data_IF_603404619467
#
_entry.id   IF_603404619467
#
_cell.length_a   1.000
_cell.length_b   1.000
_cell.length_c   1.000
_cell.angle_alpha   90.00
_cell.angle_beta   90.00
_cell.angle_gamma   90.00
#
_symmetry.space_group_name_H-M   'P 1'
#
loop_
_entity.id
_entity.type
_entity.pdbx_description
1 polymer ?
#
# COMPACT_ATOMS: atom_id res chain seq x y z
N UNK A 1 -23.51 -2.47 15.96
CA UNK A 1 -22.32 -2.99 14.74
C UNK A 1 -21.39 -1.81 14.48
N UNK A 2 -20.62 -1.10 15.33
CA UNK A 2 -19.71 -0.40 15.45
C UNK A 2 -18.44 -1.09 15.43
N UNK A 3 -18.71 -2.74 16.24
CA UNK A 3 -17.37 -3.44 16.44
C UNK A 3 -16.55 -3.91 15.06
N UNK A 4 -17.50 -4.44 14.07
CA UNK A 4 -16.85 -5.49 13.23
C UNK A 4 -16.25 -5.05 12.36
N UNK A 5 -16.04 -4.21 12.01
CA UNK A 5 -15.30 -3.67 10.95
C UNK A 5 -13.71 -3.75 11.60
N UNK A 6 -13.40 -2.36 12.95
CA UNK A 6 -12.08 -2.58 13.45
C UNK A 6 -11.75 -3.90 13.63
N UNK A 7 -12.97 -4.46 14.53
CA UNK A 7 -12.57 -5.41 15.54
C UNK A 7 -12.20 -6.56 14.39
N UNK A 8 -12.82 -6.51 13.25
CA UNK A 8 -12.60 -7.48 12.42
C UNK A 8 -10.83 -7.58 11.69
N UNK A 9 -10.28 -5.92 11.19
CA UNK A 9 -9.08 -5.32 11.06
C UNK A 9 -7.99 -6.18 12.17
N UNK A 10 -8.54 -5.98 13.52
CA UNK A 10 -8.15 -6.35 14.86
C UNK A 10 -7.53 -7.57 15.60
N UNK A 11 -9.15 -8.23 14.40
CA UNK A 11 -8.71 -10.30 14.66
C UNK A 11 -8.28 -10.51 13.55
N UNK A 12 -8.01 -9.77 12.26
CA UNK A 12 -6.78 -10.04 11.54
C UNK A 12 -5.52 -10.35 10.95
N UNK A 13 -4.69 -10.91 11.03
CA UNK A 13 -3.29 -11.03 11.27
C UNK A 13 -2.89 -9.99 10.52
N UNK A 14 -2.21 -8.45 11.18
CA UNK A 14 -1.71 -7.76 10.80
C UNK A 14 -0.07 -7.93 10.59
N UNK A 15 0.42 -7.16 9.35
CA UNK A 15 1.54 -7.72 9.01
C UNK A 15 2.84 -6.47 8.64
N UNK A 16 3.49 -6.33 9.40
CA UNK A 16 4.89 -5.14 9.04
C UNK A 16 5.07 -5.16 7.42
N UNK A 17 4.85 -4.21 7.03
CA UNK A 17 4.92 -3.53 5.18
C UNK A 17 5.92 -2.04 5.66
N UNK A 18 6.76 -2.23 4.65
CA UNK A 18 7.55 -0.96 4.00
C UNK A 18 7.19 -0.32 3.10
N UNK A 19 7.16 1.09 3.54
CA UNK A 19 6.39 1.54 2.55
C UNK A 19 7.23 2.88 1.95
N UNK A 20 7.25 3.33 0.99
CA UNK A 20 7.72 4.28 -0.35
C UNK A 20 6.90 5.11 -0.42
N UNK A 21 6.88 6.48 0.01
CA UNK A 21 6.26 7.57 -1.02
C UNK A 21 6.09 7.52 -2.37
N UNK A 22 5.45 7.66 -3.23
CA UNK A 22 5.31 8.29 -4.59
C UNK A 22 6.54 9.05 -4.69
N UNK A 23 7.33 8.95 -5.99
CA UNK A 23 9.32 9.11 -5.79
C UNK A 23 8.67 10.97 -6.30
N UNK A 24 9.05 11.90 -5.91
CA UNK A 24 9.53 13.03 -6.35
C UNK A 24 9.89 13.17 -7.96
N UNK A 25 9.45 13.89 -9.05
CA UNK A 25 10.69 13.57 -10.24
C UNK A 25 11.57 14.77 -10.01
N UNK A 26 12.51 15.10 -9.61
CA UNK A 26 13.93 16.17 -9.86
C UNK A 26 14.30 16.44 -10.96
N UNK A 27 13.33 15.45 -12.39
CA UNK A 27 14.52 16.53 -13.98
C UNK A 27 14.90 15.90 -14.15
N UNK A 28 16.25 14.99 -12.92
CA UNK A 28 17.00 13.89 -13.70
C UNK A 28 16.74 12.43 -13.39
N UNK A 29 16.16 12.26 -12.16
CA UNK A 29 16.13 10.65 -11.46
C UNK A 29 15.25 10.76 -10.44
N UNK A 30 13.94 9.90 -10.58
CA UNK A 30 12.55 10.03 -9.53
C UNK A 30 13.21 9.41 -8.17
N UNK A 31 13.62 9.68 -7.40
CA UNK A 31 13.57 9.52 -5.92
C UNK A 31 12.55 9.50 -5.30
N UNK A 32 12.54 8.03 -4.44
CA UNK A 32 11.62 7.68 -3.44
C UNK A 32 11.95 8.48 -2.13
N UNK A 33 11.30 9.07 -1.15
CA UNK A 33 11.11 9.48 0.20
C UNK A 33 11.96 8.06 1.50
N UNK A 34 12.01 8.67 2.21
CA UNK A 34 12.77 7.53 3.26
C UNK A 34 11.54 6.71 3.67
N UNK A 35 11.85 4.95 3.72
CA UNK A 35 10.91 4.36 3.83
C UNK A 35 10.61 3.93 5.33
N UNK A 36 9.39 4.10 5.43
CA UNK A 36 8.73 3.65 7.21
C UNK A 36 8.08 2.60 7.13
N UNK A 37 8.11 1.39 8.23
CA UNK A 37 7.21 0.73 8.62
C UNK A 37 5.77 1.34 8.69
N UNK A 38 4.75 0.45 8.56
CA UNK A 38 3.58 0.53 8.51
C UNK A 38 2.89 -0.85 8.87
N UNK A 39 1.85 -0.86 9.60
CA UNK A 39 1.14 -1.47 9.58
C UNK A 39 0.02 -2.32 8.89
N UNK A 40 -0.01 -3.44 8.03
CA UNK A 40 -0.80 -3.30 6.98
C UNK A 40 -1.92 -4.77 7.30
N UNK A 41 -3.20 -4.82 6.96
CA UNK A 41 -3.44 -6.04 6.50
C UNK A 41 -3.66 -6.31 5.12
N UNK A 42 -2.76 -7.25 4.59
CA UNK A 42 -2.53 -8.16 3.32
C UNK A 42 -3.69 -9.00 3.02
N UNK A 43 -4.31 -8.74 1.89
CA UNK A 43 -5.30 -9.63 1.39
C UNK A 43 -4.95 -10.07 -0.03
N UNK A 44 -4.79 -11.15 0.06
CA UNK A 44 -4.52 -11.85 -1.10
C UNK A 44 -5.35 -12.50 -1.92
N UNK A 45 -6.01 -11.40 -3.07
CA UNK A 45 -6.94 -11.41 -4.10
C UNK A 45 -6.77 -10.59 -5.51
N UNK A 46 -6.50 -12.29 -6.06
CA UNK A 46 -6.84 -11.15 -7.29
C UNK A 46 -7.93 -10.65 -7.90
N UNK A 47 -7.86 -9.42 -7.95
CA UNK A 47 -8.85 -8.66 -8.91
C UNK A 47 -8.59 -7.51 -9.43
N UNK A 48 -10.04 -8.02 -10.58
CA UNK A 48 -9.79 -6.66 -11.55
C UNK A 48 -10.49 -5.32 -11.28
N UNK A 49 -9.77 -4.01 -11.51
CA UNK A 49 -10.33 -3.17 -10.63
C UNK A 49 -9.85 -1.90 -11.71
N UNK A 50 -11.24 -1.09 -11.98
CA UNK A 50 -10.82 -0.27 -13.03
C UNK A 50 -10.31 1.23 -12.64
N UNK A 51 -9.33 1.68 -13.17
CA UNK A 51 -8.24 3.42 -12.57
C UNK A 51 -9.36 4.35 -12.94
N UNK A 52 -9.21 5.61 -12.62
CA UNK A 52 -9.68 7.11 -12.69
C UNK A 52 -10.11 7.15 -14.06
N UNK A 53 -9.04 6.35 -15.35
CA UNK A 53 -9.44 6.88 -16.45
C UNK A 53 -10.06 5.43 -17.29
N UNK A 54 -10.49 4.66 -16.49
CA UNK A 54 -11.44 3.61 -17.12
C UNK A 54 -10.64 2.22 -17.47
N UNK A 55 -9.35 2.14 -16.88
CA UNK A 55 -8.61 1.44 -17.50
C UNK A 55 -8.41 -0.12 -16.89
N UNK A 56 -8.55 -1.04 -17.02
CA UNK A 56 -8.20 -2.57 -16.39
C UNK A 56 -7.41 -2.62 -15.57
N UNK A 57 -7.01 -2.45 -14.10
CA UNK A 57 -6.15 -2.76 -13.42
C UNK A 57 -6.12 -4.59 -13.18
N UNK A 58 -5.34 -5.39 -13.61
CA UNK A 58 -5.52 -6.53 -12.69
C UNK A 58 -4.45 -6.37 -11.55
N UNK A 59 -5.03 -6.75 -10.86
CA UNK A 59 -4.70 -6.50 -9.09
C UNK A 59 -4.06 -7.39 -8.32
N UNK A 60 -3.13 -7.65 -8.26
CA UNK A 60 -2.59 -9.33 -7.21
C UNK A 60 -3.36 -9.61 -6.11
N UNK A 61 -3.53 -8.21 -5.66
CA UNK A 61 -3.30 -7.41 -3.97
C UNK A 61 -4.30 -6.64 -3.25
N UNK A 62 -5.08 -6.99 -2.29
CA UNK A 62 -5.83 -5.84 -1.74
C UNK A 62 -5.22 -5.26 -0.44
N UNK A 63 -4.54 -4.00 0.04
CA UNK A 63 -4.19 -4.01 1.32
C UNK A 63 -4.86 -3.18 2.10
N UNK A 64 -5.02 -3.29 2.91
CA UNK A 64 -5.84 -2.35 4.25
C UNK A 64 -4.95 -1.55 4.86
N UNK A 65 -5.16 0.01 5.08
CA UNK A 65 -3.86 0.32 5.54
C UNK A 65 -4.78 1.07 7.03
N UNK A 66 -4.02 1.74 7.69
CA UNK A 66 -4.11 2.75 9.36
C UNK A 66 -3.89 3.94 8.61
N UNK A 67 -3.32 4.60 7.82
CA UNK A 67 -2.61 5.82 7.70
C UNK A 67 -2.92 6.16 5.93
N UNK A 68 -2.70 7.42 5.13
CA UNK A 68 -3.08 7.73 4.14
C UNK A 68 -1.39 7.35 3.28
N UNK A 69 -1.87 6.99 2.34
CA UNK A 69 -0.80 6.75 1.58
C UNK A 69 -0.80 6.98 0.10
N UNK A 70 0.28 7.12 -0.92
CA UNK A 70 0.10 7.98 -1.71
C UNK A 70 0.32 7.01 -3.30
N UNK A 71 -0.61 7.03 -4.59
CA UNK A 71 -0.68 6.43 -5.53
C UNK A 71 0.55 6.60 -6.10
N UNK A 72 1.20 5.80 -6.85
CA UNK A 72 2.78 5.72 -7.56
C UNK A 72 3.35 5.46 -5.96
N UNK A 73 3.32 5.73 -5.06
CA UNK A 73 3.85 4.70 -3.77
C UNK A 73 4.24 3.63 -4.28
N UNK A 74 5.32 3.05 -3.17
CA UNK A 74 5.54 1.41 -3.14
C UNK A 74 5.28 0.70 -1.97
N UNK A 75 4.83 -0.56 -1.64
CA UNK A 75 4.87 -1.58 -0.22
C UNK A 75 5.81 -2.85 -0.90
N UNK A 76 6.38 -3.18 0.30
CA UNK A 76 6.81 -4.85 0.32
C UNK A 76 6.18 -5.12 1.97
N UNK A 77 6.17 -6.16 1.67
CA UNK A 77 5.89 -7.22 3.13
C UNK A 77 7.20 -7.49 3.55
N UNK A 78 7.64 -6.78 4.80
CA UNK A 78 9.04 -7.48 5.73
C UNK A 78 9.32 -6.00 6.52
N UNK A 79 10.41 -6.23 7.21
CA UNK A 79 10.52 -5.01 8.21
C UNK A 79 12.01 -3.87 7.24
N UNK A 80 12.16 -3.39 8.04
CA UNK A 80 13.42 -2.25 7.72
C UNK A 80 14.77 -3.02 7.93
N UNK A 81 15.00 -3.78 9.09
CA UNK A 81 16.26 -4.50 9.13
C UNK A 81 16.46 -5.43 8.01
N UNK A 82 15.34 -5.75 7.13
CA UNK A 82 15.79 -6.83 6.63
C UNK A 82 16.15 -6.19 4.96
N UNK A 83 16.29 -4.78 4.61
CA UNK A 83 16.32 -4.33 3.92
C UNK A 83 18.39 -3.62 3.81
N UNK A 84 18.64 -3.95 2.90
CA UNK A 84 19.84 -3.34 2.56
C UNK A 84 19.72 -1.73 2.43
N UNK A 85 21.31 -0.84 2.31
CA UNK A 85 21.15 0.83 2.39
C UNK A 85 21.15 0.73 0.71
N UNK A 86 20.97 0.16 -0.40
CA UNK A 86 20.42 0.47 -1.89
C UNK A 86 19.01 0.03 -2.02
N UNK A 87 18.33 -0.74 -1.44
CA UNK A 87 16.71 -1.62 -1.35
C UNK A 87 16.33 -0.32 -0.56
N UNK A 88 16.83 0.38 0.70
CA UNK A 88 16.46 1.39 1.28
C UNK A 88 16.33 2.73 0.39
N UNK A 89 16.99 2.72 -0.38
CA UNK A 89 17.24 4.47 -1.27
C UNK A 89 17.10 3.85 -2.63
N UNK A 90 16.18 2.50 -3.06
CA UNK A 90 15.52 2.66 -4.36
C UNK A 90 14.25 1.25 -4.13
N UNK A 91 12.93 1.12 -3.45
CA UNK A 91 12.25 -0.08 -3.58
C UNK A 91 11.64 -0.82 -4.84
N UNK A 92 12.45 -0.36 -5.92
CA UNK A 92 12.20 -0.59 -7.22
C UNK A 92 13.73 -2.35 -7.76
N UNK A 93 14.30 -1.94 -6.77
CA UNK A 93 15.53 -3.39 -6.39
C UNK A 93 15.05 -4.23 -5.64
N UNK A 94 14.27 -4.20 -4.74
CA UNK A 94 13.50 -5.21 -4.27
C UNK A 94 12.15 -5.94 -4.80
N UNK A 95 13.00 -6.90 -5.21
CA UNK A 95 11.70 -8.51 -5.29
C UNK A 95 11.00 -8.70 -4.45
N UNK A 96 9.45 -8.91 -5.50
CA UNK A 96 7.90 -8.45 -4.96
C UNK A 96 7.80 -7.09 -4.02
N UNK A 97 8.24 -6.20 -4.13
CA UNK A 97 7.94 -4.73 -4.31
C UNK A 97 6.73 -4.87 -4.72
N UNK A 98 5.43 -3.91 -4.49
CA UNK A 98 4.87 -3.63 -5.10
C UNK A 98 4.10 -2.03 -5.35
N UNK A 99 4.01 -1.59 -6.39
CA UNK A 99 3.50 -0.21 -6.53
C UNK A 99 2.06 0.14 -6.13
N UNK A 100 1.62 1.16 -5.69
CA UNK A 100 0.57 1.36 -4.85
C UNK A 100 -0.61 2.11 -6.23
N UNK A 101 -1.41 0.92 -7.05
CA UNK A 101 -2.22 1.90 -8.26
C UNK A 101 -3.29 2.45 -7.93
N UNK A 102 -4.01 2.26 -6.91
CA UNK A 102 -4.81 2.64 -6.18
C UNK A 102 -5.23 3.42 -4.87
N UNK A 103 -5.57 4.59 -4.27
CA UNK A 103 -5.54 4.43 -3.06
C UNK A 103 -7.69 4.61 -2.97
N UNK A 104 -8.36 4.46 -1.91
CA UNK A 104 -9.33 4.41 -1.58
C UNK A 104 -9.35 4.52 -0.11
N UNK A 105 -9.88 6.12 0.32
CA UNK A 105 -10.13 6.83 1.52
C UNK A 105 -11.88 6.88 1.69
N UNK A 106 -12.86 6.02 1.97
CA UNK A 106 -13.98 6.17 2.02
C UNK A 106 -14.19 6.00 3.73
N UNK A 107 -15.36 7.18 3.82
CA UNK A 107 -16.06 7.68 5.15
C UNK A 107 -16.78 6.41 6.12
N UNK A 108 -16.43 6.34 7.28
CA UNK A 108 -16.81 4.76 7.74
C UNK A 108 -18.67 5.69 8.21
N UNK A 109 -19.40 5.00 7.21
CA UNK A 109 -21.23 5.41 7.22
C UNK A 109 -21.17 5.49 8.90
N UNK A 110 -20.80 4.32 9.84
CA UNK A 110 -21.27 4.11 11.52
C UNK A 110 -20.71 5.13 12.51
N UNK A 111 -19.28 5.86 11.90
CA UNK A 111 -18.21 6.47 13.02
C UNK A 111 -17.70 7.85 12.32
N UNK A 112 -18.62 8.91 12.77
CA UNK A 112 -17.95 10.48 11.77
C UNK A 112 -17.02 10.55 12.61
N UNK A 113 -15.35 10.89 11.57
CA UNK A 113 -14.17 11.07 11.36
C UNK A 113 -13.76 9.73 11.31
N UNK A 114 -14.19 8.96 11.26
CA UNK A 114 -13.34 7.54 10.74
C UNK A 114 -13.59 7.34 9.22
N UNK A 115 -12.47 6.82 8.97
CA UNK A 115 -11.98 6.14 7.57
C UNK A 115 -11.75 4.99 7.23
N UNK A 116 -12.11 4.11 6.40
CA UNK A 116 -11.75 2.65 6.14
C UNK A 116 -10.61 2.98 4.47
N UNK A 117 -9.79 3.16 4.64
CA UNK A 117 -8.37 3.18 3.87
C UNK A 117 -8.25 1.97 3.17
N UNK A 118 -7.81 1.96 1.85
CA UNK A 118 -7.32 0.46 1.40
C UNK A 118 -6.58 0.64 0.14
N UNK A 119 -5.51 0.21 0.06
CA UNK A 119 -4.84 0.14 -1.22
C UNK A 119 -5.23 -1.03 -2.27
N UNK A 120 -4.72 -1.04 -3.69
CA UNK A 120 -4.92 -1.74 -4.37
C UNK A 120 -3.42 -1.59 -5.09
N UNK A 121 -2.87 -3.36 -5.21
CA UNK A 121 -1.07 -2.97 -5.37
C UNK A 121 -1.29 -3.35 -7.02
N UNK A 122 -0.40 -3.11 -7.80
CA UNK A 122 -0.13 -3.28 -9.52
C UNK A 122 0.92 -4.64 -9.38
N UNK A 123 1.55 -4.63 -10.39
CA UNK A 123 2.28 -6.00 -10.98
C UNK A 123 3.88 -5.96 -9.53
N UNK A 124 3.79 -7.19 -9.44
CA UNK A 124 5.10 -6.87 -8.49
C UNK A 124 6.74 -6.86 -9.04
N UNK A 125 7.74 -6.02 -8.70
CA UNK A 125 9.22 -6.27 -9.60
C UNK A 125 9.31 -7.31 -9.50
N UNK A 126 9.75 -7.77 -10.98
CA UNK A 126 10.47 -9.25 -11.03
C UNK A 126 12.11 -8.99 -10.96
#
# INVERSE_FOLDING_TARGET
MIDAYIKRLSKQSKVTAVYWASPVSDGAVNRFDDPKEIEVFWKGASSTDNDKTGREINSMDRVYVSEDLDQGGMLWQGALCDLTTAEKADPRTISNSYEIQLFWKTPSLSVVGQYQRKVILGGKVI
#
